data_IF_209927053737
#
_entry.id   IF_209927053737
#
_cell.length_a   1.000
_cell.length_b   1.000
_cell.length_c   1.000
_cell.angle_alpha   90.00
_cell.angle_beta   90.00
_cell.angle_gamma   90.00
#
_symmetry.space_group_name_H-M   'P 1'
#
loop_
_entity.id
_entity.type
_entity.pdbx_description
1 polymer ?
#
# COMPACT_ATOMS: atom_id res chain seq x y z
N UNK A 1 -2.89 -5.64 -25.40
CA UNK A 1 -4.20 -4.97 -24.91
C UNK A 1 -3.58 -3.22 -25.00
N UNK A 2 -3.73 -2.27 -25.44
CA UNK A 2 -3.30 -0.67 -25.58
C UNK A 2 -3.82 -0.26 -23.31
N UNK A 3 -3.16 0.28 -23.25
CA UNK A 3 -3.12 1.14 -21.92
C UNK A 3 -4.74 1.73 -22.16
N UNK A 4 -5.74 1.41 -20.74
CA UNK A 4 -6.96 2.38 -20.70
C UNK A 4 -6.54 3.24 -19.98
N UNK A 5 -6.61 4.74 -20.51
CA UNK A 5 -7.27 5.67 -19.57
C UNK A 5 -7.99 5.72 -18.29
N UNK A 6 -7.27 5.72 -16.83
CA UNK A 6 -7.68 5.81 -15.81
C UNK A 6 -7.57 6.93 -15.20
N UNK A 7 -8.44 7.57 -14.38
CA UNK A 7 -7.97 8.38 -13.02
C UNK A 7 -8.31 8.08 -11.98
N UNK A 8 -7.55 7.57 -11.24
CA UNK A 8 -7.41 7.04 -9.98
C UNK A 8 -8.44 7.60 -9.17
N UNK A 9 -8.57 8.67 -9.23
CA UNK A 9 -10.14 9.72 -8.05
C UNK A 9 -11.48 9.32 -8.77
N UNK A 10 -11.45 8.60 -10.00
CA UNK A 10 -12.76 8.26 -10.53
C UNK A 10 -13.33 7.43 -9.58
N UNK A 11 -14.64 7.41 -9.20
CA UNK A 11 -15.30 6.29 -9.02
C UNK A 11 -15.40 5.05 -10.40
N UNK A 12 -16.04 5.98 -11.75
CA UNK A 12 -15.82 4.64 -12.81
C UNK A 12 -14.80 4.33 -13.03
N UNK A 13 -13.98 3.29 -13.63
CA UNK A 13 -12.81 2.59 -13.87
C UNK A 13 -13.26 1.65 -15.12
N UNK A 14 -12.57 1.77 -15.82
CA UNK A 14 -13.23 0.76 -17.36
C UNK A 14 -12.97 -0.02 -17.36
N UNK A 15 -13.11 -0.67 -15.89
CA UNK A 15 -12.26 -1.98 -15.44
C UNK A 15 -13.23 -2.54 -14.20
N UNK A 16 -13.89 -4.17 -15.25
CA UNK A 16 -14.69 -4.90 -14.40
C UNK A 16 -14.12 -5.68 -13.46
N UNK A 17 -13.11 -6.32 -13.44
CA UNK A 17 -12.43 -7.22 -12.55
C UNK A 17 -10.92 -7.09 -12.45
N UNK A 18 -10.53 -7.22 -11.81
CA UNK A 18 -8.83 -7.52 -11.77
C UNK A 18 -8.25 -8.70 -10.43
N UNK A 19 -7.66 -9.38 -10.52
CA UNK A 19 -7.05 -10.19 -9.72
C UNK A 19 -5.63 -9.39 -8.42
N UNK A 20 -5.24 -8.60 -9.18
CA UNK A 20 -4.58 -7.83 -8.49
C UNK A 20 -4.07 -6.24 -8.76
N UNK A 21 -4.29 -5.55 -7.82
CA UNK A 21 -4.10 -4.18 -8.11
C UNK A 21 -2.68 -3.33 -7.56
N UNK A 22 -1.73 -2.78 -8.62
CA UNK A 22 -0.24 -2.35 -8.33
C UNK A 22 -0.14 -1.24 -8.91
N UNK A 23 0.02 -0.12 -8.01
CA UNK A 23 0.12 1.14 -7.91
C UNK A 23 2.11 1.46 -7.51
N UNK A 24 2.58 2.09 -8.66
CA UNK A 24 3.97 2.47 -8.66
C UNK A 24 4.19 4.56 -8.67
N UNK A 25 4.52 4.86 -7.53
CA UNK A 25 4.89 6.26 -7.38
C UNK A 25 4.17 7.06 -7.59
N UNK A 26 2.81 6.67 -7.75
CA UNK A 26 1.14 7.84 -8.17
C UNK A 26 0.67 8.43 -6.32
N UNK A 27 1.17 7.59 -5.43
CA UNK A 27 0.45 8.59 -4.15
C UNK A 27 0.97 9.11 -3.66
N UNK A 28 2.35 10.23 -3.85
CA UNK A 28 3.31 11.01 -3.50
C UNK A 28 3.14 12.10 -4.95
N UNK A 29 2.99 11.61 -5.88
CA UNK A 29 2.91 12.65 -7.19
C UNK A 29 1.45 12.91 -7.32
N UNK A 30 0.48 12.78 -6.63
CA UNK A 30 -0.79 13.09 -6.75
C UNK A 30 -1.59 13.41 -5.71
N UNK A 31 -3.12 14.44 -5.47
CA UNK A 31 -3.83 14.74 -4.85
C UNK A 31 -4.16 13.57 -3.88
N UNK A 32 -4.15 13.65 -2.48
CA UNK A 32 -4.90 12.15 -1.55
C UNK A 32 -5.81 11.66 -1.85
N UNK A 33 -6.69 12.35 -2.95
CA UNK A 33 -8.22 11.50 -3.24
C UNK A 33 -7.92 10.63 -4.59
N UNK A 34 -7.25 10.33 -5.28
CA UNK A 34 -6.31 9.82 -5.91
C UNK A 34 -6.07 8.04 -5.54
N UNK A 35 -5.07 8.85 -4.33
CA UNK A 35 -5.19 7.50 -3.24
C UNK A 35 -6.14 6.68 -3.04
N UNK A 36 -7.47 7.41 -1.91
CA UNK A 36 -8.70 7.34 -1.72
C UNK A 36 -9.03 6.71 -2.84
N UNK A 37 -9.32 7.14 -3.85
CA UNK A 37 -10.23 6.17 -5.28
C UNK A 37 -9.37 5.16 -5.60
N UNK A 38 -8.34 4.99 -5.17
CA UNK A 38 -7.15 3.92 -5.73
C UNK A 38 -7.47 2.82 -4.95
N UNK A 39 -8.29 2.71 -3.51
CA UNK A 39 -8.66 2.26 -2.70
C UNK A 39 -9.90 1.74 -3.09
N UNK A 40 -10.66 2.83 -3.22
CA UNK A 40 -11.81 2.56 -3.29
C UNK A 40 -12.36 1.55 -4.63
N UNK A 41 -11.35 2.07 -6.13
CA UNK A 41 -11.46 0.95 -7.22
C UNK A 41 -10.87 -0.38 -6.61
N UNK A 42 -9.88 -0.55 -5.89
CA UNK A 42 -8.97 -2.02 -5.55
C UNK A 42 -10.25 -3.03 -4.51
N UNK A 43 -11.31 -2.20 -3.99
CA UNK A 43 -12.58 -1.98 -3.35
C UNK A 43 -13.62 -3.09 -4.05
N UNK A 44 -13.71 -2.50 -5.47
CA UNK A 44 -14.86 -2.99 -5.98
C UNK A 44 -13.97 -4.07 -6.92
N UNK A 45 -12.58 -4.05 -7.19
CA UNK A 45 -12.21 -4.64 -8.55
C UNK A 45 -11.72 -5.74 -7.74
N UNK A 46 -11.36 -6.11 -6.64
CA UNK A 46 -10.27 -7.37 -5.75
C UNK A 46 -11.65 -8.07 -5.47
N UNK A 47 -11.35 -9.03 -5.54
CA UNK A 47 -11.74 -10.68 -4.85
C UNK A 47 -10.94 -10.99 -3.25
N UNK A 48 -11.59 -11.40 -2.52
CA UNK A 48 -11.05 -11.66 -1.34
C UNK A 48 -9.73 -12.05 -1.45
N UNK A 49 -8.66 -12.04 -1.06
CA UNK A 49 -7.64 -12.57 -1.23
C UNK A 49 -6.62 -11.78 -2.02
N UNK A 50 -7.02 -11.12 -3.00
CA UNK A 50 -6.15 -10.28 -3.94
C UNK A 50 -5.77 -9.56 -3.55
N UNK A 51 -4.44 -8.80 -4.15
CA UNK A 51 -3.31 -7.76 -3.36
C UNK A 51 -3.71 -7.19 -4.04
N UNK A 52 -3.76 -5.49 -2.70
CA UNK A 52 -3.69 -4.07 -3.78
C UNK A 52 -2.74 -4.09 -2.83
N UNK A 53 -1.06 -3.55 -3.84
CA UNK A 53 -0.26 -3.42 -3.66
C UNK A 53 0.15 -1.77 -3.75
N UNK A 54 0.86 -1.35 -3.00
CA UNK A 54 1.58 0.13 -3.32
C UNK A 54 3.19 0.50 -3.63
N UNK A 55 3.58 1.05 -3.89
CA UNK A 55 5.18 1.14 -4.10
C UNK A 55 5.76 2.73 -4.69
N UNK A 56 6.29 3.05 -3.02
CA UNK A 56 7.19 4.29 -3.85
C UNK A 56 7.97 4.64 -1.94
N UNK A 57 8.02 5.77 -1.71
CA UNK A 57 8.94 6.66 -0.72
C UNK A 57 7.60 6.47 0.75
N UNK A 58 7.56 5.88 1.63
CA UNK A 58 6.53 6.86 2.52
C UNK A 58 7.52 7.64 3.83
N UNK A 59 6.86 7.78 4.28
CA UNK A 59 6.69 8.47 6.32
C UNK A 59 6.11 7.04 7.28
N UNK A 60 7.36 6.70 7.96
CA UNK A 60 6.49 5.90 9.06
C UNK A 60 6.80 6.51 10.50
N UNK A 61 5.49 6.54 11.24
CA UNK A 61 5.72 7.22 12.21
C UNK A 61 7.31 6.43 13.66
N UNK A 62 7.82 7.47 14.04
CA UNK A 62 8.77 7.05 15.21
C UNK A 62 10.22 6.50 14.06
N UNK A 63 10.10 6.46 12.51
CA UNK A 63 11.22 6.61 11.59
C UNK A 63 11.59 7.52 11.01
N UNK A 64 12.59 8.31 11.63
CA UNK A 64 13.27 8.84 10.16
C UNK A 64 13.35 9.15 9.03
N UNK A 65 12.50 9.84 8.26
CA UNK A 65 12.94 9.76 6.94
C UNK A 65 13.93 9.49 6.45
N UNK A 66 14.69 9.43 5.28
CA UNK A 66 15.69 9.79 4.90
C UNK A 66 15.78 11.00 4.31
N UNK A 67 16.99 11.76 4.06
CA UNK A 67 17.60 13.38 3.82
C UNK A 67 17.10 12.95 2.09
N UNK A 68 17.32 11.62 1.53
CA UNK A 68 17.09 11.50 0.05
C UNK A 68 15.53 12.15 -0.45
N UNK A 69 14.39 11.52 0.60
CA UNK A 69 13.08 11.05 0.29
C UNK A 69 12.35 12.67 0.99
N UNK A 70 13.53 13.22 1.90
CA UNK A 70 12.75 14.43 2.58
C UNK A 70 13.54 15.78 1.04
N UNK A 71 14.30 15.74 0.53
CA UNK A 71 14.24 16.71 -0.60
C UNK A 71 13.65 15.82 -1.41
N UNK A 72 13.17 14.94 -1.65
CA UNK A 72 12.22 14.62 -2.79
C UNK A 72 10.99 15.17 -2.46
N UNK A 73 10.06 15.12 -1.29
CA UNK A 73 9.05 15.90 -0.64
C UNK A 73 8.94 17.17 -0.81
N UNK A 74 9.99 18.32 -0.77
CA UNK A 74 9.98 19.01 -0.90
C UNK A 74 10.09 19.44 -2.50
N UNK A 75 10.73 18.78 -3.41
CA UNK A 75 10.19 19.42 -4.48
C UNK A 75 9.26 18.53 -4.72
N UNK A 76 8.13 18.10 -4.45
CA UNK A 76 6.99 17.82 -5.17
C UNK A 76 5.94 18.58 -4.39
N UNK A 77 6.50 19.13 -3.52
CA UNK A 77 5.41 20.41 -2.76
C UNK A 77 5.72 21.34 -3.32
N UNK A 78 6.68 22.12 -3.74
CA UNK A 78 7.42 23.09 -4.72
C UNK A 78 6.55 22.99 -6.28
N UNK A 79 6.48 21.39 -6.80
CA UNK A 79 5.93 22.03 -8.22
C UNK A 79 3.63 22.07 -7.44
N UNK A 80 3.52 20.86 -6.55
CA UNK A 80 2.34 21.40 -6.02
C UNK A 80 2.23 20.90 -4.71
N UNK A 81 1.65 21.67 -3.69
CA UNK A 81 1.44 22.14 -2.51
C UNK A 81 0.64 20.72 -2.27
N UNK A 82 -0.05 20.01 -3.01
CA UNK A 82 -0.88 18.85 -2.51
C UNK A 82 -0.41 17.46 -2.76
N UNK A 83 0.74 17.85 -3.54
CA UNK A 83 1.54 16.32 -3.44
C UNK A 83 2.69 16.43 -2.31
N UNK A 84 3.51 15.33 -2.02
CA UNK A 84 4.28 15.11 -0.91
C UNK A 84 4.01 13.30 -0.86
N UNK A 85 5.01 13.09 0.32
CA UNK A 85 5.57 12.00 0.71
C UNK A 85 4.04 11.27 1.76
N UNK A 86 3.56 10.18 1.60
CA UNK A 86 2.39 10.21 2.34
C UNK A 86 2.64 9.45 3.98
N UNK A 87 2.10 9.40 4.62
CA UNK A 87 2.37 8.04 5.77
C UNK A 87 1.70 7.01 5.42
N UNK A 88 2.09 5.94 5.95
CA UNK A 88 1.83 4.84 6.20
C UNK A 88 0.52 4.16 7.10
N UNK A 89 0.60 5.63 7.80
CA UNK A 89 -0.69 5.04 9.00
C UNK A 89 -2.14 5.33 8.22
N UNK A 90 -1.56 6.71 7.54
CA UNK A 90 -2.86 7.31 6.79
C UNK A 90 -3.89 6.55 5.63
N UNK A 91 -2.64 5.47 5.23
CA UNK A 91 -3.60 4.98 4.05
C UNK A 91 -3.59 3.27 4.95
N UNK A 92 -3.25 2.92 5.94
CA UNK A 92 -3.61 2.07 6.54
C UNK A 92 -5.58 2.62 6.92
N UNK A 93 -5.64 3.67 7.89
CA UNK A 93 -7.04 4.30 8.01
C UNK A 93 -7.61 3.86 6.85
N UNK A 94 -7.13 4.43 5.76
CA UNK A 94 -7.74 4.50 4.47
C UNK A 94 -8.19 3.04 3.80
N UNK A 95 -7.26 1.93 3.93
CA UNK A 95 -7.31 0.70 3.65
C UNK A 95 -8.20 -0.23 4.52
N UNK A 96 -8.03 0.28 5.40
CA UNK A 96 -8.85 -0.65 7.01
C UNK A 96 -10.31 -0.50 6.77
N UNK A 97 -10.76 1.32 6.48
CA UNK A 97 -11.98 1.77 6.09
C UNK A 97 -12.82 1.37 5.04
N UNK A 98 -12.11 0.34 3.80
CA UNK A 98 -12.59 -0.25 2.51
C UNK A 98 -12.50 -1.84 2.89
N UNK A 99 -12.50 -2.23 4.11
CA UNK A 99 -12.18 -3.83 4.46
C UNK A 99 -10.56 -4.40 3.86
N UNK A 100 -9.70 -3.89 3.81
CA UNK A 100 -8.82 -3.71 3.75
C UNK A 100 -7.61 -4.00 4.51
N UNK A 101 -6.51 -4.78 4.65
CA UNK A 101 -5.65 -5.33 6.12
C UNK A 101 -4.26 -4.85 5.44
N UNK A 102 -3.07 -4.05 5.84
CA UNK A 102 -1.66 -4.40 5.54
C UNK A 102 -1.42 -6.33 6.07
N UNK A 103 -1.04 -6.84 5.32
CA UNK A 103 -0.77 -7.86 4.95
C UNK A 103 1.06 -7.63 5.16
N UNK A 104 2.01 -7.12 4.74
CA UNK A 104 3.20 -7.02 4.03
C UNK A 104 4.16 -5.80 4.20
N UNK A 105 4.70 -5.26 4.58
CA UNK A 105 5.46 -4.15 4.60
C UNK A 105 7.25 -4.59 4.44
N UNK A 106 7.05 -4.02 2.71
CA UNK A 106 8.45 -4.63 2.57
C UNK A 106 9.49 -3.28 2.01
N UNK A 107 10.80 -3.36 3.40
CA UNK A 107 12.18 -2.41 2.40
C UNK A 107 12.55 -2.76 1.14
N UNK A 108 12.61 -1.76 0.30
CA UNK A 108 12.81 -1.98 -1.13
C UNK A 108 14.23 -0.62 -1.21
N UNK A 109 14.78 -1.38 -2.22
CA UNK A 109 16.26 0.09 -2.62
C UNK A 109 15.18 1.27 -2.94
N UNK A 110 16.89 2.22 -2.87
CA UNK A 110 16.54 3.87 -2.83
C UNK A 110 15.38 3.95 -1.29
N UNK A 111 15.44 3.83 -0.45
CA UNK A 111 14.86 4.02 1.03
C UNK A 111 12.95 4.02 0.84
N UNK A 112 12.85 3.10 -0.44
CA UNK A 112 11.36 2.88 -0.47
C UNK A 112 10.46 2.11 0.24
N UNK A 113 9.17 1.58 0.20
CA UNK A 113 8.83 0.58 0.38
C UNK A 113 7.56 0.00 -0.39
N UNK A 114 7.07 -1.31 -0.13
CA UNK A 114 6.56 -1.89 -0.60
C UNK A 114 5.30 -2.30 0.45
N UNK A 115 4.08 -2.23 0.19
CA UNK A 115 2.79 -1.74 0.97
C UNK A 115 2.24 -2.81 0.63
N UNK A 116 1.70 -3.90 1.27
CA UNK A 116 0.40 -4.78 0.38
C UNK A 116 -0.20 -5.01 1.41
N UNK A 117 -1.62 -4.62 0.47
CA UNK A 117 -3.23 -5.11 1.85
C UNK A 117 -3.95 -5.87 0.86
N UNK A 118 -4.81 -6.87 1.92
CA UNK A 118 -5.80 -7.37 1.67
C UNK A 118 -6.59 -7.54 2.09
N UNK A 119 -7.82 -7.83 1.52
CA UNK A 119 -9.27 -7.95 1.60
C UNK A 119 -10.11 -9.01 2.80
N UNK A 120 -9.94 -8.85 3.69
CA UNK A 120 -10.34 -9.39 4.87
C UNK A 120 -11.53 -9.63 5.46
N UNK A 121 -12.30 -9.17 4.86
CA UNK A 121 -14.07 -9.55 4.86
C UNK A 121 -14.77 -10.24 3.89
N UNK A 122 -14.86 -12.08 3.92
CA UNK A 122 -16.54 -12.03 4.10
C UNK A 122 -17.03 -11.95 5.47
N UNK A 123 -18.19 -11.82 6.03
CA UNK A 123 -19.26 -11.63 7.33
C UNK A 123 -18.53 -12.78 8.42
N UNK A 124 -18.10 -12.48 9.56
CA UNK A 124 -18.51 -12.84 10.89
C UNK A 124 -17.65 -12.05 12.14
N UNK A 125 -18.34 -10.92 12.51
CA UNK A 125 -17.99 -11.15 13.93
C UNK A 125 -16.51 -10.52 14.97
N UNK A 126 -16.96 -9.14 15.26
CA UNK A 126 -16.06 -8.80 16.36
C UNK A 126 -14.59 -9.30 16.76
N UNK A 127 -13.82 -8.93 16.64
CA UNK A 127 -12.22 -9.10 17.76
C UNK A 127 -11.78 -7.56 17.13
N UNK A 128 -12.03 -6.81 18.14
CA UNK A 128 -10.44 -6.04 18.29
C UNK A 128 -9.57 -6.59 18.36
N UNK A 129 -8.86 -6.03 16.97
CA UNK A 129 -7.40 -6.48 16.77
C UNK A 129 -6.66 -5.61 17.13
N UNK A 130 -6.21 -5.13 18.10
CA UNK A 130 -4.72 -4.70 18.55
C UNK A 130 -3.39 -5.05 17.76
N UNK A 131 -3.18 -4.71 16.54
CA UNK A 131 -2.50 -4.83 15.69
C UNK A 131 -0.92 -3.71 16.16
N UNK A 132 -0.50 -4.39 16.98
CA UNK A 132 1.15 -4.15 17.54
C UNK A 132 1.67 -3.38 16.39
N UNK A 133 2.60 -2.08 16.36
CA UNK A 133 3.73 -1.77 15.24
C UNK A 133 4.98 -3.11 15.47
N UNK A 134 5.16 -3.11 14.08
CA UNK A 134 6.99 -2.65 14.92
C UNK A 134 6.66 -1.39 13.35
N UNK A 135 7.13 -0.49 14.00
CA UNK A 135 7.93 0.92 13.51
C UNK A 135 9.60 0.36 13.51
N UNK A 136 9.93 -0.75 13.72
CA UNK A 136 11.33 -1.01 13.77
C UNK A 136 12.02 -2.12 12.44
N UNK A 137 13.27 -1.72 12.41
CA UNK A 137 14.11 -2.00 11.38
C UNK A 137 14.64 -3.52 11.15
N UNK A 138 13.95 -4.42 11.76
CA UNK A 138 14.37 -5.48 11.81
C UNK A 138 13.04 -6.77 12.13
N UNK A 139 12.20 -6.50 11.72
CA UNK A 139 10.66 -7.35 11.65
C UNK A 139 10.15 -8.43 10.62
N UNK A 140 10.84 -8.44 9.27
CA UNK A 140 10.18 -9.61 8.33
C UNK A 140 11.47 -10.05 8.01
N UNK A 141 12.25 -10.68 8.37
CA UNK A 141 13.27 -11.51 7.49
C UNK A 141 12.82 -13.07 7.77
N UNK A 142 12.29 -14.13 7.79
CA UNK A 142 12.57 -15.28 7.88
C UNK A 142 13.54 -15.41 6.61
N UNK A 143 14.53 -15.80 7.36
CA UNK A 143 15.63 -16.47 6.06
C UNK A 143 15.28 -17.97 5.78
N UNK A 144 14.97 -17.96 4.17
CA UNK A 144 14.83 -19.20 3.49
C UNK A 144 15.09 -20.51 3.96
N UNK A 145 16.15 -20.63 4.79
CA UNK A 145 16.89 -21.66 5.54
C UNK A 145 15.57 -22.55 6.40
N UNK A 146 14.83 -22.32 6.76
CA UNK A 146 13.54 -22.75 7.76
C UNK A 146 12.20 -23.68 6.67
N UNK A 147 12.38 -24.34 5.47
CA UNK A 147 11.64 -25.21 5.19
C UNK A 147 12.00 -26.07 5.61
N UNK A 148 11.29 -27.46 5.97
CA UNK A 148 11.89 -28.94 6.49
C UNK A 148 11.57 -29.22 5.01
N UNK A 149 12.64 -30.04 4.58
CA UNK A 149 12.79 -30.48 3.32
C UNK A 149 11.53 -32.01 3.55
N UNK A 150 10.34 -31.70 4.11
CA UNK A 150 9.65 -33.13 3.98
C UNK A 150 8.15 -32.41 2.89
N UNK A 151 8.55 -32.35 1.58
CA UNK A 151 7.75 -32.23 0.31
C UNK A 151 8.52 -32.02 -0.65
N UNK A 152 9.60 -33.12 -1.00
CA UNK A 152 9.60 -33.43 -2.37
C UNK A 152 9.75 -35.50 -2.17
N UNK A 153 8.42 -35.83 -2.91
CA UNK A 153 8.03 -37.06 -3.14
C UNK A 153 6.83 -36.72 -4.32
#
# INVERSE_FOLDING_TARGET
MPPLALDAASADWPVDAADAVLCINMAHISRWEATLGLVAGAERLLVKGAPLTLYGPWRCEGVKTAPSNEGFDASLKARNPRWGLRRVEDLDTAADARGFARTRLVEMPANNLMLVYRRWRGMSNVVSRSWCRPCSRHAIYRPLSMIPKALLA
#
